data_IF_716718521484
#
_entry.id   IF_716718521484
#
_cell.length_a   1.000
_cell.length_b   1.000
_cell.length_c   1.000
_cell.angle_alpha   90.00
_cell.angle_beta   90.00
_cell.angle_gamma   90.00
#
_symmetry.space_group_name_H-M   'P 1'
#
loop_
_entity.id
_entity.type
_entity.pdbx_description
1 polymer ?
#
# COMPACT_ATOMS: atom_id res chain seq x y z
N UNK A 1 -13.45 -4.16 11.75
CA UNK A 1 -14.00 -3.57 10.77
C UNK A 1 -15.39 -3.62 11.08
N UNK A 2 -16.31 -2.88 10.56
CA UNK A 2 -17.67 -2.31 10.45
C UNK A 2 -18.19 -3.84 10.95
N UNK A 3 -17.93 -4.93 10.67
CA UNK A 3 -18.71 -6.25 11.01
C UNK A 3 -17.70 -7.05 12.30
N UNK A 4 -16.66 -6.13 12.53
CA UNK A 4 -15.85 -6.67 13.67
C UNK A 4 -15.01 -7.86 13.07
N UNK A 5 -14.70 -8.26 11.87
CA UNK A 5 -13.56 -8.85 11.37
C UNK A 5 -11.79 -8.50 11.76
N UNK A 6 -11.20 -9.05 12.61
CA UNK A 6 -9.89 -8.55 12.90
C UNK A 6 -9.04 -8.14 11.59
N UNK A 7 -8.30 -7.23 11.59
CA UNK A 7 -7.83 -6.80 10.99
C UNK A 7 -6.04 -7.31 11.33
N UNK A 8 -5.47 -8.16 10.44
CA UNK A 8 -4.14 -8.65 10.83
C UNK A 8 -3.16 -7.92 9.76
N UNK A 9 -1.69 -7.50 10.67
CA UNK A 9 -0.89 -7.04 10.33
C UNK A 9 0.52 -8.05 10.72
N UNK A 10 1.16 -8.35 10.16
CA UNK A 10 2.40 -9.51 10.49
C UNK A 10 3.48 -8.18 10.84
N UNK A 11 4.22 -8.42 11.81
CA UNK A 11 5.66 -7.95 12.28
C UNK A 11 6.57 -8.80 11.84
N UNK A 12 7.73 -8.71 10.70
CA UNK A 12 8.30 -9.27 10.44
C UNK A 12 10.02 -9.05 10.34
N UNK A 13 10.88 -9.15 11.44
CA UNK A 13 12.24 -9.12 12.06
C UNK A 13 12.88 -9.59 12.37
N UNK A 14 14.33 -10.22 12.99
CA UNK A 14 14.86 -10.98 13.63
C UNK A 14 14.47 -10.64 15.00
N UNK A 15 14.33 -9.74 15.66
CA UNK A 15 13.58 -9.35 17.25
C UNK A 15 11.95 -8.65 17.18
N UNK A 16 11.21 -9.85 17.04
CA UNK A 16 9.69 -8.96 17.12
C UNK A 16 9.28 -8.33 18.12
N UNK A 17 9.87 -8.68 19.40
CA UNK A 17 9.57 -8.64 20.50
C UNK A 17 10.18 -7.14 21.32
N UNK A 18 11.27 -7.01 20.29
CA UNK A 18 12.21 -5.95 20.61
C UNK A 18 11.83 -4.75 20.04
N UNK A 19 11.78 -3.32 20.16
CA UNK A 19 12.00 -2.04 19.57
C UNK A 19 13.47 -2.39 20.02
N UNK A 20 13.81 -1.94 18.06
CA UNK A 20 14.90 -1.54 17.37
C UNK A 20 15.18 -0.34 16.70
N UNK A 21 16.66 0.02 16.72
CA UNK A 21 16.37 1.28 15.59
C UNK A 21 16.88 0.91 14.22
N UNK A 22 15.63 0.28 13.27
CA UNK A 22 15.60 0.08 12.03
C UNK A 22 14.40 0.79 11.21
N UNK A 23 15.33 1.10 10.60
CA UNK A 23 13.80 1.44 9.05
C UNK A 23 12.43 0.85 9.22
N UNK A 24 11.33 1.03 9.51
CA UNK A 24 10.06 0.12 9.87
C UNK A 24 9.32 0.52 7.76
N UNK A 25 9.23 -0.31 7.28
CA UNK A 25 8.42 -0.28 6.05
C UNK A 25 7.10 -1.37 6.10
N UNK A 26 6.06 -0.64 5.17
CA UNK A 26 4.99 -0.99 5.42
C UNK A 26 4.51 -1.70 4.20
N UNK A 27 3.59 -2.88 3.99
CA UNK A 27 3.10 -3.42 3.03
C UNK A 27 2.33 -3.69 3.03
N UNK A 28 0.64 -3.11 2.42
CA UNK A 28 -0.57 -3.17 2.74
C UNK A 28 -1.73 -3.50 1.45
N UNK A 29 -2.97 -4.68 1.57
CA UNK A 29 -3.07 -4.70 -0.08
C UNK A 29 -4.90 -4.85 0.60
N UNK A 30 -5.49 -4.92 -0.55
CA UNK A 30 -6.78 -4.81 -0.44
C UNK A 30 -7.94 -3.54 0.59
N UNK A 31 -7.54 -2.42 0.31
CA UNK A 31 -8.05 -1.68 0.65
C UNK A 31 -9.76 -1.41 -0.06
N UNK A 32 -9.69 -2.26 -1.41
CA UNK A 32 -10.33 -2.38 -1.72
C UNK A 32 -10.99 -3.42 -1.97
N UNK A 33 -12.29 -4.24 -1.43
CA UNK A 33 -12.40 -5.49 -1.06
C UNK A 33 -12.64 -6.71 -1.89
N UNK A 34 -12.61 -6.00 -3.55
CA UNK A 34 -12.58 -6.75 -4.40
C UNK A 34 -11.39 -6.99 -5.89
N UNK A 35 -10.31 -6.22 -4.60
CA UNK A 35 -8.84 -6.11 -5.83
C UNK A 35 -7.92 -7.20 -4.57
N UNK A 36 -8.10 -8.95 -5.48
CA UNK A 36 -7.22 -9.60 -4.34
C UNK A 36 -6.23 -10.09 -4.55
N UNK A 37 -5.64 -9.65 -5.73
CA UNK A 37 -4.04 -10.38 -6.07
C UNK A 37 -3.01 -9.73 -4.96
N UNK A 38 -3.21 -8.09 -4.61
CA UNK A 38 -2.22 -7.82 -3.44
C UNK A 38 -2.31 -8.51 -2.15
N UNK A 39 -3.84 -9.13 -2.08
CA UNK A 39 -3.42 -10.19 -0.74
C UNK A 39 -2.44 -11.41 -1.03
N UNK A 40 -2.40 -11.78 -2.07
CA UNK A 40 -1.97 -13.26 -2.05
C UNK A 40 -0.07 -12.16 -2.05
N UNK A 41 0.35 -11.43 -3.14
CA UNK A 41 1.65 -11.25 -3.13
C UNK A 41 1.74 -10.95 -1.78
N UNK A 42 1.19 -9.98 -0.73
CA UNK A 42 1.59 -9.65 0.47
C UNK A 42 2.13 -11.03 1.36
N UNK A 43 1.12 -11.81 1.44
CA UNK A 43 0.61 -13.09 2.16
C UNK A 43 2.21 -13.95 1.59
N UNK A 44 2.24 -14.03 0.56
CA UNK A 44 3.62 -14.52 -0.43
C UNK A 44 5.27 -14.29 -0.03
N UNK A 45 5.11 -12.81 0.24
CA UNK A 45 6.31 -11.55 0.36
C UNK A 45 6.42 -12.43 1.70
N UNK A 46 5.85 -12.46 3.04
CA UNK A 46 5.69 -12.57 4.46
C UNK A 46 6.19 -14.66 4.58
N UNK A 47 5.77 -15.13 3.89
CA UNK A 47 6.38 -16.60 3.53
C UNK A 47 7.91 -16.65 2.95
N UNK A 48 7.81 -16.05 1.76
CA UNK A 48 9.17 -15.76 1.50
C UNK A 48 10.61 -15.66 2.57
N UNK A 49 10.16 -14.35 3.02
CA UNK A 49 10.73 -13.47 4.70
C UNK A 49 11.36 -14.34 5.19
N UNK A 50 10.46 -15.00 5.71
CA UNK A 50 10.14 -16.44 6.75
C UNK A 50 11.08 -17.44 6.74
N UNK A 51 10.43 -17.89 5.25
CA UNK A 51 11.34 -19.08 4.97
C UNK A 51 12.33 -19.12 4.53
N UNK A 52 13.30 -18.18 3.79
CA UNK A 52 14.61 -17.44 3.45
C UNK A 52 15.28 -17.04 4.31
N UNK A 53 14.91 -16.92 5.76
CA UNK A 53 15.86 -16.75 6.92
C UNK A 53 16.37 -17.57 7.42
N UNK A 54 18.11 -16.96 7.50
CA UNK A 54 18.99 -18.24 7.72
C UNK A 54 19.56 -19.26 6.60
N UNK A 55 18.99 -19.14 5.71
CA UNK A 55 19.03 -19.97 4.47
C UNK A 55 19.25 -18.92 3.02
N UNK A 56 18.82 -17.82 2.65
CA UNK A 56 18.95 -17.21 1.94
C UNK A 56 19.54 -15.64 2.08
N UNK A 57 21.14 -15.35 2.22
CA UNK A 57 21.57 -14.15 2.42
C UNK A 57 21.06 -12.61 2.09
N UNK A 58 20.17 -12.30 1.15
CA UNK A 58 19.84 -11.56 0.87
C UNK A 58 18.33 -11.45 1.88
N UNK A 59 17.63 -12.42 2.22
CA UNK A 59 16.12 -12.22 2.98
C UNK A 59 16.50 -12.14 4.24
N UNK A 60 17.68 -12.61 4.65
CA UNK A 60 18.25 -12.71 5.95
C UNK A 60 18.87 -11.14 6.23
N UNK A 61 19.16 -10.24 4.98
CA UNK A 61 20.14 -9.27 5.30
C UNK A 61 18.83 -8.19 5.79
N UNK A 62 17.40 -8.50 5.15
CA UNK A 62 16.54 -7.67 4.66
C UNK A 62 15.46 -8.05 6.47
N UNK A 63 15.49 -9.14 6.56
CA UNK A 63 14.56 -9.66 7.92
C UNK A 63 15.60 -8.86 9.40
N UNK A 64 17.08 -8.72 8.96
CA UNK A 64 18.21 -8.31 10.30
C UNK A 64 18.05 -6.82 10.21
N UNK A 65 17.51 -5.93 8.94
CA UNK A 65 17.99 -4.80 8.91
C UNK A 65 17.05 -3.72 8.83
N UNK A 66 15.72 -4.28 8.71
CA UNK A 66 14.12 -3.52 8.64
C UNK A 66 13.47 -5.00 9.69
N UNK A 67 12.20 -3.87 9.81
CA UNK A 67 11.01 -3.90 10.50
C UNK A 67 9.78 -3.96 9.59
N UNK A 68 9.28 -5.37 9.11
CA UNK A 68 8.62 -4.97 7.63
C UNK A 68 7.07 -5.63 8.46
N UNK A 69 6.30 -4.65 8.21
CA UNK A 69 4.67 -4.96 8.40
C UNK A 69 3.78 -5.17 7.09
N UNK A 70 3.42 -6.35 6.99
CA UNK A 70 2.86 -6.88 6.36
C UNK A 70 1.04 -7.13 6.92
N UNK A 71 0.42 -6.31 6.02
CA UNK A 71 -0.95 -5.74 6.32
C UNK A 71 -2.36 -6.32 4.87
N UNK A 72 -2.27 -7.61 4.71
CA UNK A 72 -2.59 -8.08 3.62
C UNK A 72 -4.09 -7.83 3.17
N UNK A 73 -4.52 -7.66 4.28
CA UNK A 73 -6.23 -8.10 4.12
C UNK A 73 -7.24 -6.12 5.10
N UNK A 74 -6.88 -5.07 4.71
CA UNK A 74 -7.03 -3.84 4.98
C UNK A 74 -8.89 -3.88 5.27
N UNK A 75 -9.43 -4.22 4.23
CA UNK A 75 -10.66 -4.58 3.93
C UNK A 75 -11.68 -5.62 3.55
N UNK A 76 -11.75 -6.18 5.35
CA UNK A 76 -11.78 -7.81 5.13
C UNK A 76 -13.79 -8.07 5.10
N UNK A 77 -14.67 -6.81 5.56
CA UNK A 77 -15.98 -7.03 4.96
C UNK A 77 -16.46 -6.83 3.84
N UNK A 78 -15.40 -6.22 2.41
CA UNK A 78 -16.00 -6.10 1.85
C UNK A 78 -14.84 -7.05 0.76
N UNK A 79 -13.91 -7.80 1.13
CA UNK A 79 -13.46 -8.89 0.39
C UNK A 79 -14.57 -10.25 0.52
N UNK A 80 -15.61 -9.95 1.65
CA UNK A 80 -15.93 -11.23 2.17
C UNK A 80 -17.53 -10.99 0.97
N UNK A 81 -18.11 -9.56 0.69
CA UNK A 81 -18.91 -9.03 -0.20
C UNK A 81 -18.76 -9.15 -2.01
N UNK A 82 -17.20 -9.52 -1.85
CA UNK A 82 -16.35 -9.18 -3.49
C UNK A 82 -16.96 -7.68 -4.06
N UNK A 83 -17.02 -6.33 -3.23
CA UNK A 83 -17.27 -5.50 -2.90
C UNK A 83 -15.72 -4.27 -2.89
N UNK A 84 -15.95 -3.31 -3.88
CA UNK A 84 -14.93 -2.08 -3.69
C UNK A 84 -14.85 -1.40 -2.13
N UNK A 85 -16.31 -1.16 -1.52
CA UNK A 85 -16.23 -0.30 -0.35
C UNK A 85 -16.85 -1.37 0.55
N UNK A 86 -16.39 -0.72 2.25
CA UNK A 86 -16.75 -1.58 3.39
C UNK A 86 -18.21 -1.96 3.57
N UNK A 87 -18.06 -2.35 4.55
CA UNK A 87 -19.60 -2.73 5.11
C UNK A 87 -20.56 -1.57 5.48
N UNK A 88 -20.05 -0.37 5.27
CA UNK A 88 -20.95 0.38 5.28
C UNK A 88 -20.65 1.72 4.28
N UNK A 89 -20.79 0.71 2.83
CA UNK A 89 -20.71 1.68 1.72
C UNK A 89 -19.96 2.55 1.51
N UNK A 90 -18.61 2.64 2.36
CA UNK A 90 -17.97 3.80 1.83
C UNK A 90 -16.32 2.94 1.30
N UNK A 91 -15.90 3.83 0.77
CA UNK A 91 -14.55 3.81 -0.21
C UNK A 91 -13.42 4.25 0.64
N UNK A 92 -12.90 3.27 1.52
CA UNK A 92 -12.11 3.56 2.39
C UNK A 92 -10.60 4.45 1.66
N UNK A 93 -10.39 4.29 0.53
CA UNK A 93 -8.97 4.76 0.07
C UNK A 93 -9.96 6.19 -0.78
N UNK A 94 -10.99 6.64 0.30
CA UNK A 94 -11.58 8.25 -0.01
C UNK A 94 -11.83 8.76 1.38
N UNK A 95 -11.65 8.13 2.41
CA UNK A 95 -11.80 7.98 4.02
C UNK A 95 -10.45 8.33 4.85
N UNK A 96 -9.23 8.88 4.50
CA UNK A 96 -8.46 9.51 5.10
C UNK A 96 -8.24 11.06 4.98
N UNK A 97 -7.81 11.79 5.97
CA UNK A 97 -7.56 12.61 6.07
C UNK A 97 -6.52 13.04 4.53
N UNK A 98 -7.10 14.57 3.75
CA UNK A 98 -6.72 14.95 2.76
C UNK A 98 -5.93 16.35 2.80
N UNK A 99 -4.81 16.71 2.31
CA UNK A 99 -4.18 17.95 2.43
C UNK A 99 -4.60 19.24 2.25
N UNK A 100 -5.79 19.21 0.77
CA UNK A 100 -6.37 20.27 0.23
C UNK A 100 -7.97 19.87 1.37
N UNK A 101 -8.96 19.37 1.02
CA UNK A 101 -10.52 18.92 0.94
C UNK A 101 -10.58 18.68 2.67
N UNK A 102 -9.77 17.63 3.38
CA UNK A 102 -9.98 17.41 4.91
C UNK A 102 -8.54 17.83 5.26
N UNK A 103 -8.12 18.88 6.06
CA UNK A 103 -6.71 19.07 6.17
C UNK A 103 -6.32 18.98 7.49
N UNK A 104 -7.34 18.20 7.85
CA UNK A 104 -7.39 17.87 9.93
C UNK A 104 -6.77 16.26 9.69
N UNK A 105 -5.68 16.17 10.44
CA UNK A 105 -5.19 14.77 10.86
C UNK A 105 -5.77 14.15 12.15
N UNK A 106 -7.10 13.41 12.05
CA UNK A 106 -7.56 12.87 13.03
C UNK A 106 -8.69 11.46 12.44
N UNK A 107 -8.69 10.39 13.11
CA UNK A 107 -9.31 9.21 13.25
C UNK A 107 -10.97 9.29 13.87
N UNK A 108 -11.28 10.83 14.31
CA UNK A 108 -12.60 11.11 14.12
C UNK A 108 -13.59 10.79 13.09
N UNK A 109 -14.51 10.72 12.92
CA UNK A 109 -15.84 10.29 11.70
C UNK A 109 -14.68 9.39 10.54
N UNK A 110 -13.89 8.83 11.05
CA UNK A 110 -13.74 8.07 9.60
C UNK A 110 -14.01 5.81 10.32
N UNK A 111 -14.09 5.46 8.56
CA UNK A 111 -14.57 4.41 9.00
C UNK A 111 -13.16 3.73 9.80
N UNK A 112 -13.96 2.32 11.00
CA UNK A 112 -12.59 1.43 11.36
C UNK A 112 -11.65 1.11 11.00
N UNK A 113 -12.01 0.19 9.83
CA UNK A 113 -10.72 -0.01 9.06
C UNK A 113 -9.75 0.95 8.78
N UNK A 114 -10.22 2.23 8.40
CA UNK A 114 -8.74 3.37 8.63
C UNK A 114 -8.59 3.65 9.95
N UNK A 115 -9.76 4.00 10.90
CA UNK A 115 -9.04 4.17 12.45
C UNK A 115 -7.63 3.10 12.79
N UNK A 116 -8.06 2.11 12.31
CA UNK A 116 -6.87 1.09 12.78
C UNK A 116 -5.40 1.34 11.71
N UNK A 117 -5.40 1.85 10.38
CA UNK A 117 -4.72 1.58 9.58
C UNK A 117 -4.06 3.25 9.95
N UNK A 118 -4.81 4.30 10.39
CA UNK A 118 -4.25 5.64 10.98
C UNK A 118 -3.70 5.42 12.20
N UNK A 119 -4.20 4.50 12.74
CA UNK A 119 -3.39 4.36 14.20
C UNK A 119 -1.97 3.55 14.60
N UNK A 120 -2.19 2.32 13.93
CA UNK A 120 -0.69 2.16 13.30
C UNK A 120 0.25 3.07 12.49
N UNK A 121 -0.10 3.64 11.66
CA UNK A 121 0.72 5.50 11.33
C UNK A 121 0.55 6.22 12.48
N UNK A 122 0.10 6.32 13.39
CA UNK A 122 0.67 7.13 14.67
C UNK A 122 1.61 6.41 15.57
N UNK A 123 1.69 5.23 16.00
CA UNK A 123 2.65 4.06 16.14
C UNK A 123 4.04 3.94 15.78
N UNK A 124 3.92 3.88 14.96
CA UNK A 124 5.12 3.43 14.01
C UNK A 124 5.57 4.72 13.19
N UNK A 125 6.91 4.38 12.88
CA UNK A 125 7.71 5.58 11.58
C UNK A 125 8.24 5.14 10.29
N UNK A 126 6.94 4.56 9.58
CA UNK A 126 6.89 4.17 8.30
C UNK A 126 7.87 4.90 7.55
N UNK A 127 9.21 4.57 6.73
CA UNK A 127 10.17 5.02 5.94
C UNK A 127 9.74 5.11 4.99
N UNK A 128 9.26 3.85 4.44
CA UNK A 128 8.93 3.38 3.14
C UNK A 128 6.91 2.56 3.05
N UNK A 129 6.38 2.94 2.31
CA UNK A 129 5.53 2.07 2.37
C UNK A 129 4.77 1.61 0.74
N UNK A 130 3.71 1.00 0.58
CA UNK A 130 3.07 0.46 -0.49
C UNK A 130 1.48 -0.26 -0.27
N UNK A 131 0.54 0.85 -0.82
CA UNK A 131 -0.72 -0.20 -0.77
C UNK A 131 -0.96 -0.93 -2.22
N UNK A 132 -0.99 -2.31 -2.38
CA UNK A 132 -1.39 -2.75 -3.71
C UNK A 132 -2.95 -3.17 -3.71
N UNK A 133 -3.30 -2.54 -5.27
CA UNK A 133 -4.69 -2.37 -5.78
C UNK A 133 -4.93 -3.03 -7.33
N UNK A 134 -5.66 -3.42 -7.63
CA UNK A 134 -6.33 -4.03 -9.38
C UNK A 134 -7.19 -3.45 -9.78
N UNK A 135 -7.02 -3.41 -10.96
CA UNK A 135 -7.58 -2.66 -12.18
C UNK A 135 -7.07 -1.92 -13.26
N UNK A 136 -5.71 -1.78 -12.63
CA UNK A 136 -4.77 -1.43 -13.55
C UNK A 136 -3.41 -1.63 -14.03
N UNK A 137 -2.36 -1.42 -14.32
CA UNK A 137 -1.07 -1.92 -14.08
C UNK A 137 0.15 -0.70 -14.08
N UNK A 138 0.32 -0.09 -13.19
CA UNK A 138 0.91 1.03 -12.90
C UNK A 138 1.92 1.31 -11.06
N UNK A 139 2.60 1.64 -11.31
CA UNK A 139 3.15 2.65 -9.68
C UNK A 139 2.70 4.11 -9.68
N UNK A 140 1.76 4.61 -9.02
CA UNK A 140 1.13 5.37 -8.71
C UNK A 140 1.96 6.07 -7.41
N UNK A 141 2.41 7.84 -7.45
CA UNK A 141 2.76 8.32 -6.32
C UNK A 141 2.22 9.63 -5.97
N UNK A 142 2.20 9.96 -4.61
CA UNK A 142 2.14 11.66 -4.67
C UNK A 142 2.13 12.62 -5.23
N UNK A 143 1.20 13.42 -6.13
CA UNK A 143 0.09 13.50 -4.94
C UNK A 143 -1.33 12.70 -6.15
N UNK A 144 -2.17 12.46 -5.08
CA UNK A 144 -3.60 11.92 -5.81
C UNK A 144 -4.53 13.09 -6.16
N UNK A 145 -4.60 14.02 -5.19
CA UNK A 145 -5.08 15.30 -4.81
C UNK A 145 -4.75 16.34 -5.75
N UNK A 146 -4.40 16.70 -6.85
CA UNK A 146 -3.99 17.68 -7.45
C UNK A 146 -4.32 19.08 -6.53
N UNK A 147 -2.95 19.29 -6.57
CA UNK A 147 -3.00 20.87 -5.75
C UNK A 147 -3.39 21.96 -6.54
N UNK A 148 -4.34 22.96 -6.22
CA UNK A 148 -4.91 24.20 -6.77
C UNK A 148 -3.67 24.67 -6.95
N UNK A 149 -2.80 25.01 -6.62
CA UNK A 149 -1.63 26.20 -7.03
C UNK A 149 -0.63 25.19 -7.01
N UNK A 150 0.53 25.94 -7.67
CA UNK A 150 2.23 25.60 -7.76
C UNK A 150 2.91 25.55 -6.41
N UNK A 151 3.52 24.52 -5.95
CA UNK A 151 4.09 23.58 -6.66
C UNK A 151 3.36 22.46 -6.72
N UNK A 152 2.82 21.58 -8.13
CA UNK A 152 1.79 20.76 -8.05
C UNK A 152 2.51 19.02 -7.91
N UNK A 153 3.68 19.01 -7.81
CA UNK A 153 4.32 17.30 -7.23
C UNK A 153 5.18 17.67 -5.91
N UNK A 154 5.19 16.28 -5.23
CA UNK A 154 5.54 16.29 -3.91
C UNK A 154 6.67 16.72 -4.22
N UNK A 155 7.36 17.30 -2.36
CA UNK A 155 8.79 17.89 -2.63
C UNK A 155 10.29 17.14 -3.19
N UNK A 156 9.45 15.64 -2.89
CA UNK A 156 10.11 14.38 -3.22
C UNK A 156 9.53 13.49 -4.11
N UNK A 157 9.29 14.41 -4.85
CA UNK A 157 9.15 13.76 -6.53
C UNK A 157 9.79 12.81 -6.90
N UNK A 158 11.46 13.72 -7.34
CA UNK A 158 12.13 12.83 -7.92
C UNK A 158 12.50 11.58 -7.37
N UNK A 159 12.77 11.07 -5.88
CA UNK A 159 12.61 10.08 -5.29
C UNK A 159 11.72 8.87 -5.47
N UNK A 160 10.40 9.56 -5.17
CA UNK A 160 9.13 8.59 -5.69
C UNK A 160 9.16 8.22 -6.83
N UNK A 161 9.77 8.98 -8.45
CA UNK A 161 10.01 8.36 -9.40
C UNK A 161 10.94 7.66 -9.64
N UNK A 162 12.03 7.97 -8.83
CA UNK A 162 12.84 7.16 -8.84
C UNK A 162 12.98 5.23 -8.48
N UNK A 163 11.89 5.08 -7.45
CA UNK A 163 11.84 4.37 -6.50
C UNK A 163 10.61 3.56 -6.86
N UNK A 164 9.55 4.18 -7.70
CA UNK A 164 8.65 3.72 -8.83
C UNK A 164 8.97 2.90 -9.83
N UNK A 165 10.17 3.65 -10.61
CA UNK A 165 10.33 2.78 -11.96
C UNK A 165 11.48 1.94 -11.41
N UNK A 166 12.20 2.29 -10.00
CA UNK A 166 12.92 0.78 -9.89
C UNK A 166 12.35 -0.71 -9.48
N UNK A 167 10.74 -0.11 -8.89
CA UNK A 167 9.87 -1.34 -9.17
C UNK A 167 8.91 -1.94 -10.57
N UNK A 168 8.78 -0.92 -11.17
CA UNK A 168 8.19 -1.45 -12.28
C UNK A 168 8.92 -1.79 -13.37
N UNK A 169 10.38 -1.56 -13.19
CA UNK A 169 11.24 -2.37 -14.14
C UNK A 169 12.03 -3.69 -14.07
N UNK A 170 11.00 -4.09 -12.55
CA UNK A 170 11.26 -5.36 -12.14
C UNK A 170 10.15 -6.43 -12.04
N UNK A 171 9.12 -5.88 -12.75
CA UNK A 171 7.43 -6.12 -12.96
C UNK A 171 7.46 -5.94 -14.71
N UNK A 172 7.94 -6.80 -15.42
CA UNK A 172 7.86 -6.55 -16.78
C UNK A 172 6.27 -5.97 -17.69
N UNK A 173 4.91 -6.89 -16.52
CA UNK A 173 3.69 -6.16 -17.16
C UNK A 173 3.32 -4.85 -16.62
N UNK A 174 3.80 -4.69 -15.65
CA UNK A 174 3.62 -2.93 -15.24
C UNK A 174 4.41 -2.22 -15.91
N UNK A 175 5.89 -2.50 -16.17
CA UNK A 175 6.69 -1.74 -17.26
C UNK A 175 5.77 -1.73 -18.55
N UNK A 176 5.17 -2.77 -19.37
CA UNK A 176 5.13 -2.75 -20.56
C UNK A 176 3.85 -2.70 -20.99
N UNK A 177 2.72 -3.42 -20.09
CA UNK A 177 1.27 -3.36 -20.68
C UNK A 177 0.30 -2.32 -19.62
N UNK A 178 0.90 -1.78 -19.15
CA UNK A 178 -0.14 -0.42 -18.27
C UNK A 178 -0.54 0.27 -19.26
N UNK A 179 0.85 0.70 -20.04
CA UNK A 179 0.04 2.01 -21.10
C UNK A 179 0.44 3.36 -20.43
N UNK A 180 1.81 3.69 -19.27
CA UNK A 180 2.37 4.61 -18.64
C UNK A 180 3.25 4.43 -18.82
N UNK A 181 4.04 5.22 -18.87
CA UNK A 181 5.34 5.89 -19.22
C UNK A 181 6.60 4.83 -18.38
N UNK A 182 7.10 4.38 -18.25
CA UNK A 182 8.36 4.04 -17.65
C UNK A 182 7.22 3.01 -16.39
N UNK A 183 6.09 2.70 -16.90
CA UNK A 183 5.27 1.88 -15.67
C UNK A 183 4.60 2.86 -14.19
N UNK A 184 5.08 4.36 -14.45
CA UNK A 184 4.67 4.63 -12.87
C UNK A 184 3.47 6.53 -14.03
N UNK A 185 3.37 6.69 -12.65
CA UNK A 185 2.25 8.26 -12.93
C UNK A 185 2.27 8.81 -11.57
N UNK A 186 2.07 10.25 -11.66
CA UNK A 186 1.91 11.02 -10.40
C UNK A 186 0.37 10.72 -10.25
N UNK A 187 -0.41 10.40 -9.23
CA UNK A 187 -1.86 10.69 -8.96
C UNK A 187 -2.83 11.52 -9.95
N UNK A 188 -2.32 12.56 -9.48
CA UNK A 188 -3.24 13.64 -10.24
C UNK A 188 -3.30 13.40 -11.51
N UNK A 189 -2.11 13.32 -12.31
CA UNK A 189 -1.78 13.33 -13.38
C UNK A 189 -2.43 12.22 -14.69
N UNK A 190 -2.99 10.92 -13.61
CA UNK A 190 -3.97 9.89 -14.03
C UNK A 190 -5.29 10.08 -13.70
N UNK A 191 -5.50 10.53 -12.41
CA UNK A 191 -7.05 10.98 -12.15
C UNK A 191 -7.10 11.25 -10.55
N UNK A 192 -7.53 12.81 -10.65
CA UNK A 192 -7.58 13.24 -8.88
C UNK A 192 -8.52 12.96 -8.36
N UNK A 193 -7.86 12.68 -6.88
CA UNK A 193 -8.83 11.87 -5.97
C UNK A 193 -8.11 12.40 -4.71
N UNK A 194 -9.15 12.66 -3.49
CA UNK A 194 -9.26 13.10 -2.11
C UNK A 194 -9.42 12.29 -1.37
N UNK A 195 -9.11 12.41 -0.16
CA UNK A 195 -8.69 11.44 1.01
C UNK A 195 -8.54 9.65 0.64
N UNK A 196 -7.03 10.00 -0.33
CA UNK A 196 -6.42 8.59 -0.19
C UNK A 196 -5.33 8.12 0.60
N UNK A 197 -5.15 7.23 0.60
CA UNK A 197 -3.84 6.38 2.03
C UNK A 197 -2.52 7.00 1.59
N UNK A 198 -2.19 7.38 0.50
CA UNK A 198 -0.91 7.58 -0.05
C UNK A 198 -0.65 8.90 0.12
N UNK A 199 -1.63 9.77 -0.24
CA UNK A 199 -1.73 11.24 0.67
C UNK A 199 -1.32 11.49 2.12
N UNK A 200 -2.27 11.03 2.42
CA UNK A 200 -2.46 10.55 4.03
C UNK A 200 -0.87 10.49 4.30
N UNK A 201 -0.86 9.44 4.10
CA UNK A 201 0.97 8.62 5.02
C UNK A 201 1.85 9.59 4.22
N UNK A 202 2.08 10.08 3.31
CA UNK A 202 3.32 11.13 3.22
C UNK A 202 3.21 12.48 3.65
N UNK A 203 1.82 13.15 3.99
CA UNK A 203 1.78 14.59 4.09
C UNK A 203 1.90 14.49 5.84
N UNK A 204 1.04 13.65 6.23
CA UNK A 204 1.52 13.51 7.68
C UNK A 204 2.56 12.72 8.33
N UNK A 205 2.58 11.59 8.39
CA UNK A 205 3.42 10.49 8.49
C UNK A 205 5.04 10.17 7.76
N UNK A 206 5.25 11.73 6.73
CA UNK A 206 6.64 11.26 5.94
C UNK A 206 6.75 10.35 6.12
N UNK A 207 5.84 9.00 5.20
CA UNK A 207 6.16 7.80 4.97
C UNK A 207 6.07 8.09 3.08
N UNK A 208 7.27 7.35 2.46
CA UNK A 208 7.71 7.53 0.91
C UNK A 208 6.45 6.16 0.74
N UNK A 209 5.09 6.69 0.19
CA UNK A 209 3.96 5.79 0.20
C UNK A 209 3.30 5.84 -1.26
N UNK A 210 3.52 4.60 -2.08
CA UNK A 210 2.98 4.40 -3.24
C UNK A 210 1.78 3.22 -3.64
N UNK A 211 0.83 3.64 -4.07
CA UNK A 211 -0.40 3.18 -5.01
C UNK A 211 0.69 2.03 -5.51
N UNK A 212 0.11 0.71 -5.90
CA UNK A 212 1.04 -0.41 -6.76
C UNK A 212 -0.26 -1.04 -7.27
N UNK A 213 -0.95 -0.96 -8.75
CA UNK A 213 -1.41 -1.54 -9.28
C UNK A 213 -1.26 -2.85 -10.03
N UNK A 214 -1.37 -3.72 -9.73
CA UNK A 214 -0.39 -5.17 -9.84
C UNK A 214 -1.07 -5.94 -10.99
N UNK A 215 -2.98 -5.90 -11.70
CA UNK A 215 -3.30 -6.60 -12.08
C UNK A 215 -4.39 -5.68 -12.48
N UNK A 216 -4.56 -6.11 -14.37
CA UNK A 216 -5.46 -5.57 -15.08
C UNK A 216 -7.03 -6.28 -14.79
N UNK A 217 -7.33 -7.23 -14.54
CA UNK A 217 -8.36 -7.82 -13.79
C UNK A 217 -8.20 -7.67 -12.12
N UNK A 218 -8.56 -7.41 -11.24
CA UNK A 218 -9.10 -7.07 -10.26
C UNK A 218 -9.30 -8.46 -9.54
N UNK A 219 -9.71 -9.21 -9.50
CA UNK A 219 -10.16 -10.88 -9.00
C UNK A 219 -10.08 -11.98 -10.05
N UNK A 220 -8.66 -11.78 -10.66
CA UNK A 220 -8.93 -12.74 -11.26
C UNK A 220 -8.90 -14.93 -11.07
N UNK A 221 -9.49 -15.37 -11.47
CA UNK A 221 -9.40 -16.76 -11.07
C UNK A 221 -7.65 -17.18 -10.47
N UNK A 222 -7.90 -17.54 -9.13
CA UNK A 222 -6.83 -18.37 -8.74
C UNK A 222 -6.06 -19.80 -9.96
N UNK A 223 -4.91 -19.06 -10.13
CA UNK A 223 -4.25 -19.99 -10.88
C UNK A 223 -2.82 -20.37 -10.28
N UNK A 224 -1.98 -21.39 -9.11
CA UNK A 224 -0.86 -21.48 -9.14
C UNK A 224 0.20 -21.37 -10.06
N UNK A 225 -0.45 -22.07 -10.90
CA UNK A 225 0.73 -22.24 -12.53
C UNK A 225 1.36 -20.68 -13.18
N UNK A 226 0.18 -19.33 -12.84
CA UNK A 226 0.71 -18.29 -13.10
C UNK A 226 0.79 -17.23 -12.55
N UNK A 227 1.13 -17.44 -10.96
CA UNK A 227 1.84 -17.17 -10.06
C UNK A 227 3.68 -17.37 -10.09
N UNK A 228 4.19 -18.17 -10.70
CA UNK A 228 5.62 -18.57 -11.08
C UNK A 228 6.01 -18.82 -9.51
N UNK A 229 7.43 -19.23 -9.83
CA UNK A 229 8.35 -19.78 -8.11
C UNK A 229 9.17 -18.33 -7.96
#
# INVERSE_FOLDING_TARGET
SVQRRVIYCLKITDHPDVEEDEPEVKFSAAIHGDETVGIELVSRLAELLASGYGTDARLTTLVNELETWLCPLHNPDGYIASSRYNANGVNLNRDFPDPISDPVDTTDGRQPENQAFMQLGYTHRFVLGANYHGGALVVNYPWDNEPPVPPKYAPDNELFHTLSVGYAALNPQILMDGGFKDGVTVGWEWYSISGGMQDWAYNWRNELHVTIEVSLIKKPAFDEASLGP
#
